data_IF_124810163598
#
_entry.id   IF_124810163598
#
_cell.length_a   1.000
_cell.length_b   1.000
_cell.length_c   1.000
_cell.angle_alpha   90.00
_cell.angle_beta   90.00
_cell.angle_gamma   90.00
#
_symmetry.space_group_name_H-M   'P 1'
#
loop_
_entity.id
_entity.type
_entity.pdbx_description
1 polymer ?
#
# COMPACT_ATOMS: atom_id res chain seq x y z
N UNK A 1 4.79 -16.16 4.10
CA UNK A 1 5.52 -15.51 5.02
C UNK A 1 6.53 -14.79 4.59
N UNK A 2 8.00 -15.48 3.90
CA UNK A 2 8.95 -14.85 3.48
C UNK A 2 8.89 -13.71 2.42
N UNK A 3 8.23 -14.12 1.63
CA UNK A 3 8.28 -13.36 0.25
C UNK A 3 6.92 -12.24 0.51
N UNK A 4 5.98 -12.29 1.48
CA UNK A 4 4.97 -11.28 1.43
C UNK A 4 5.33 -10.16 2.63
N UNK A 5 6.32 -10.46 3.40
CA UNK A 5 7.27 -9.50 4.43
C UNK A 5 8.16 -9.12 3.57
N UNK A 6 9.02 -9.27 3.21
CA UNK A 6 9.44 -8.43 1.97
C UNK A 6 9.06 -7.47 0.97
N UNK A 7 8.00 -7.74 0.76
CA UNK A 7 7.11 -7.45 0.01
C UNK A 7 6.28 -5.88 0.20
N UNK A 8 5.67 -6.37 1.51
CA UNK A 8 5.22 -5.05 2.49
C UNK A 8 6.43 -4.20 2.77
N UNK A 9 7.55 -4.59 3.21
CA UNK A 9 9.12 -3.88 3.03
C UNK A 9 9.24 -2.91 2.11
N UNK A 10 8.96 -3.38 0.72
CA UNK A 10 9.02 -2.35 -0.34
C UNK A 10 8.03 -1.52 -0.39
N UNK A 11 7.14 -1.68 -0.42
CA UNK A 11 5.76 -0.72 -0.41
C UNK A 11 6.61 0.36 0.75
N UNK A 12 6.31 -0.45 2.08
CA UNK A 12 6.27 0.62 3.10
C UNK A 12 8.06 1.98 3.29
N UNK A 13 8.68 1.17 2.66
CA UNK A 13 10.08 1.98 1.95
C UNK A 13 9.63 3.02 1.05
N UNK A 14 9.08 2.68 -0.31
CA UNK A 14 8.46 3.59 -1.20
C UNK A 14 7.66 4.64 -0.58
N UNK A 15 6.67 4.46 0.10
CA UNK A 15 5.97 5.52 0.17
C UNK A 15 6.54 6.23 1.49
N UNK A 16 7.31 5.81 2.30
CA UNK A 16 7.91 6.56 3.66
C UNK A 16 9.03 7.48 2.52
N UNK A 17 9.75 7.23 1.58
CA UNK A 17 10.49 8.19 0.71
C UNK A 17 9.74 9.33 -0.35
N UNK A 18 8.28 8.92 -0.54
CA UNK A 18 7.55 9.67 -1.38
C UNK A 18 7.77 9.63 -2.40
N UNK A 19 8.30 8.01 -3.11
CA UNK A 19 8.89 7.35 -4.06
C UNK A 19 7.55 6.93 -4.90
N UNK A 20 6.64 6.78 -5.87
CA UNK A 20 5.73 6.28 -6.83
C UNK A 20 5.73 4.53 -6.33
N UNK A 21 5.11 3.97 -6.59
CA UNK A 21 4.94 2.20 -6.58
C UNK A 21 4.78 1.96 -7.94
N UNK A 22 5.81 1.14 -8.38
CA UNK A 22 5.91 0.30 -9.54
C UNK A 22 5.69 -0.87 -10.15
N UNK A 23 4.89 -1.53 -10.84
CA UNK A 23 5.21 -3.10 -11.30
C UNK A 23 4.60 -3.93 -10.29
N UNK A 24 5.53 -4.77 -9.95
CA UNK A 24 4.97 -5.72 -8.89
C UNK A 24 4.16 -5.31 -7.74
N UNK A 25 5.34 -4.50 -7.07
CA UNK A 25 5.12 -3.20 -6.12
C UNK A 25 3.57 -2.81 -6.11
N UNK A 26 3.23 -2.22 -7.09
CA UNK A 26 1.91 -1.31 -7.26
C UNK A 26 1.24 -2.56 -7.25
N UNK A 27 1.20 -3.39 -8.20
CA UNK A 27 0.22 -4.38 -8.30
C UNK A 27 -0.32 -5.00 -7.00
N UNK A 28 1.25 -5.47 -5.90
CA UNK A 28 1.13 -6.26 -4.72
C UNK A 28 -0.16 -4.97 -3.71
N UNK A 29 0.14 -4.25 -3.93
CA UNK A 29 -0.26 -3.13 -3.25
C UNK A 29 -1.37 -2.82 -3.25
N UNK A 30 -2.46 -2.72 -4.68
CA UNK A 30 -3.35 -2.17 -4.90
C UNK A 30 -4.24 -3.80 -4.64
N UNK A 31 -4.05 -5.17 -4.92
CA UNK A 31 -4.74 -6.32 -4.10
C UNK A 31 -4.67 -6.13 -2.61
N UNK A 32 -3.76 -5.38 -1.68
CA UNK A 32 -4.13 -5.15 -0.32
C UNK A 32 -5.29 -4.36 -0.06
N UNK A 33 -5.84 -3.27 -0.81
CA UNK A 33 -6.66 -2.92 -0.48
C UNK A 33 -7.93 -2.70 -1.44
N UNK A 34 -7.97 -3.55 -2.47
CA UNK A 34 -9.10 -4.49 -3.38
C UNK A 34 -9.91 -3.22 -4.27
N UNK A 35 -10.19 -3.37 -4.68
CA UNK A 35 -11.85 -2.58 -5.42
C UNK A 35 -12.81 -3.06 -4.53
N UNK A 36 -13.57 -2.51 -3.88
CA UNK A 36 -14.46 -2.35 -3.10
C UNK A 36 -15.29 -1.13 -2.78
N UNK A 37 -16.84 -1.45 -2.20
CA UNK A 37 -17.46 -0.39 -2.19
C UNK A 37 -16.92 0.77 -0.94
N UNK A 38 -15.72 0.85 -0.67
CA UNK A 38 -15.20 1.94 0.20
C UNK A 38 -14.63 2.83 -0.64
N UNK A 39 -15.14 4.16 -1.00
CA UNK A 39 -14.31 4.82 -1.06
C UNK A 39 -13.01 5.94 -0.95
N UNK A 40 -13.20 5.41 0.25
CA UNK A 40 -11.85 5.86 0.78
C UNK A 40 -10.48 5.20 0.73
N UNK A 41 -10.56 3.68 0.07
CA UNK A 41 -9.90 2.70 -0.07
C UNK A 41 -9.55 2.95 -1.73
N UNK A 42 -10.71 3.16 -2.07
CA UNK A 42 -10.57 3.58 -3.45
C UNK A 42 -9.69 4.97 -4.15
N UNK A 43 -9.98 5.72 -3.49
CA UNK A 43 -9.38 7.09 -3.32
C UNK A 43 -7.62 6.56 -3.48
N UNK A 44 -7.50 6.12 -2.09
CA UNK A 44 -5.67 5.68 -1.95
C UNK A 44 -5.19 4.60 -2.88
N UNK A 45 -6.36 3.56 -3.42
CA UNK A 45 -5.61 2.87 -5.14
C UNK A 45 -5.54 3.99 -6.11
N UNK A 46 -6.29 5.13 -6.37
CA UNK A 46 -6.28 5.89 -7.68
C UNK A 46 -5.21 6.38 -7.68
N UNK A 47 -4.91 7.32 -6.47
CA UNK A 47 -3.36 8.09 -5.75
C UNK A 47 -2.42 6.99 -6.03
N UNK A 48 -2.34 5.84 -5.77
CA UNK A 48 -1.52 4.52 -5.75
C UNK A 48 -1.11 4.78 -7.62
N UNK A 49 -2.22 4.30 -8.08
CA UNK A 49 -2.28 4.44 -9.63
C UNK A 49 -1.50 5.41 -10.65
N UNK A 50 -1.77 6.85 -9.80
CA UNK A 50 -0.81 7.51 -10.49
C UNK A 50 0.34 8.29 -9.81
N UNK A 51 0.66 7.35 -8.84
CA UNK A 51 2.26 7.95 -8.24
C UNK A 51 2.26 8.78 -7.43
N UNK A 52 0.71 9.85 -7.14
CA UNK A 52 0.68 10.39 -6.05
C UNK A 52 0.83 10.12 -5.16
N UNK A 53 1.34 11.28 -4.10
CA UNK A 53 1.46 11.14 -2.59
C UNK A 53 0.46 10.94 -1.43
N UNK A 54 0.25 9.97 -1.02
CA UNK A 54 -1.30 9.79 0.06
C UNK A 54 -0.76 10.79 1.07
N UNK A 55 -1.95 10.95 1.47
CA UNK A 55 -1.66 12.09 3.15
C UNK A 55 -1.56 11.64 4.02
N UNK A 56 -0.94 12.23 5.11
CA UNK A 56 -0.91 11.61 6.34
C UNK A 56 -1.37 10.15 6.85
N UNK A 57 -3.18 10.60 7.28
CA UNK A 57 -3.58 9.79 7.05
C UNK A 57 -3.71 8.69 6.44
N UNK A 58 -4.03 8.81 5.19
CA UNK A 58 -4.23 7.69 4.03
C UNK A 58 -2.82 6.78 4.41
N UNK A 59 -1.50 7.74 4.19
CA UNK A 59 -0.33 6.65 4.61
C UNK A 59 -0.29 5.92 5.85
N UNK A 60 -0.63 6.38 6.73
CA UNK A 60 -0.95 5.83 8.55
C UNK A 60 -2.06 4.60 7.86
N UNK A 61 -2.75 4.69 7.15
CA UNK A 61 -3.82 3.18 7.00
C UNK A 61 -2.85 2.54 6.04
N UNK A 62 -2.37 3.06 5.36
CA UNK A 62 -1.84 1.98 4.29
C UNK A 62 -0.93 1.47 4.83
N UNK A 63 0.04 1.90 5.81
CA UNK A 63 1.62 1.52 6.06
C UNK A 63 1.22 0.83 7.38
N UNK A 64 0.47 1.30 8.34
CA UNK A 64 0.80 0.75 10.17
C UNK A 64 -0.61 0.38 10.39
N UNK A 65 -1.83 0.28 9.33
CA UNK A 65 -2.66 -0.58 9.54
C UNK A 65 -2.53 -1.87 8.74
N UNK A 66 -3.04 -1.52 7.50
CA UNK A 66 -2.87 -2.43 6.27
C UNK A 66 -1.84 -3.37 6.25
N UNK A 67 -0.73 -2.78 5.87
CA UNK A 67 0.79 -3.42 6.02
C UNK A 67 1.35 -4.26 6.69
N UNK A 68 0.69 -3.60 8.04
CA UNK A 68 0.70 -4.22 9.64
C UNK A 68 0.25 -5.28 9.87
N UNK A 69 -1.09 -5.62 9.72
CA UNK A 69 -2.17 -6.72 9.86
C UNK A 69 -1.81 -7.80 8.42
N UNK A 70 -1.43 -7.26 7.44
CA UNK A 70 -0.95 -7.98 6.07
C UNK A 70 0.30 -9.28 6.76
N UNK A 71 1.30 -8.19 7.08
CA UNK A 71 2.46 -9.03 7.81
C UNK A 71 2.79 -9.71 8.76
N UNK A 72 1.34 -9.25 9.63
CA UNK A 72 1.76 -10.22 10.94
C UNK A 72 0.72 -11.64 10.69
N UNK A 73 -0.46 -11.28 9.98
CA UNK A 73 -1.21 -13.02 9.33
C UNK A 73 -0.40 -13.79 7.83
N UNK A 74 0.83 -13.46 7.77
CA UNK A 74 1.48 -13.94 6.73
C UNK A 74 2.45 -14.39 6.84
#
# INVERSE_FOLDING_TARGET
MKSISAMCGHVKRRLNQDEPLEGKVLEFALSLIGEGDDDFLNGIAEKLKAGDKLSEYEHHIMVDVILLHVRLGS
#
